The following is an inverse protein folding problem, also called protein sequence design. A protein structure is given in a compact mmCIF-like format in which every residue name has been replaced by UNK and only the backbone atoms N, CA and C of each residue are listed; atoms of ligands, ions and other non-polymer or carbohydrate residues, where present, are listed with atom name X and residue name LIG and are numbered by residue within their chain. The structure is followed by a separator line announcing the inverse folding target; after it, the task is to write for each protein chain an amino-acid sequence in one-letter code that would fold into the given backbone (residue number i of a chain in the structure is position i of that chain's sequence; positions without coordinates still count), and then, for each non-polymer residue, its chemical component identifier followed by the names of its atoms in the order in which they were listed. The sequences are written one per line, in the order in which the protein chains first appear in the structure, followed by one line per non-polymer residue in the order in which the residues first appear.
data_IF_002125224649
#
_entry.id   IF_002125224649
#
_cell.length_a   1.000
_cell.length_b   1.000
_cell.length_c   1.000
_cell.angle_alpha   90.00
_cell.angle_beta   90.00
_cell.angle_gamma   90.00
#
_symmetry.space_group_name_H-M   'P 1'
#
loop_
_entity.id
_entity.type
_entity.pdbx_description
1 polymer ?
#
# COMPACT_ATOMS: atom_id res chain seq x y z
N UNK A 1 -30.44 -4.16 -1.03
CA UNK A 1 -29.98 -5.35 -1.95
C UNK A 1 -28.55 -5.97 -1.25
N UNK A 2 -28.77 -6.87 -1.23
CA UNK A 2 -27.06 -7.38 -0.55
C UNK A 2 -25.95 -7.40 -1.47
N UNK A 3 -24.91 -6.74 -1.65
CA UNK A 3 -23.57 -7.10 -1.89
C UNK A 3 -22.60 -8.02 -2.29
N UNK A 4 -23.75 -9.03 -2.17
CA UNK A 4 -23.18 -10.95 -2.55
C UNK A 4 -23.73 -10.93 -3.70
N UNK A 5 -24.51 -10.97 -4.29
CA UNK A 5 -25.09 -10.80 -5.31
C UNK A 5 -24.18 -10.14 -6.49
N UNK A 6 -23.81 -9.44 -6.27
CA UNK A 6 -23.04 -8.54 -7.57
C UNK A 6 -21.24 -8.93 -7.20
N UNK A 7 -20.90 -9.56 -5.96
CA UNK A 7 -19.38 -10.43 -5.72
C UNK A 7 -19.39 -11.74 -7.19
N UNK A 8 -21.02 -12.15 -6.51
CA UNK A 8 -20.79 -13.40 -7.36
C UNK A 8 -20.76 -13.24 -8.67
N UNK A 9 -21.70 -12.41 -9.74
CA UNK A 9 -22.28 -12.58 -10.59
C UNK A 9 -20.81 -11.75 -11.36
N UNK A 10 -19.37 -10.54 -10.73
CA UNK A 10 -18.10 -10.50 -11.05
C UNK A 10 -17.40 -11.58 -10.97
N UNK A 11 -17.42 -12.70 -9.92
CA UNK A 11 -16.50 -14.17 -10.00
C UNK A 11 -16.94 -14.47 -11.38
N UNK A 12 -18.36 -14.94 -11.39
CA UNK A 12 -18.84 -15.70 -12.56
C UNK A 12 -18.33 -15.26 -13.88
N UNK A 13 -18.88 -14.08 -14.41
CA UNK A 13 -18.50 -13.49 -15.83
C UNK A 13 -17.02 -13.28 -16.09
N UNK A 14 -15.93 -13.55 -14.84
CA UNK A 14 -14.75 -13.10 -14.94
C UNK A 14 -14.50 -14.31 -14.91
N UNK A 15 -14.34 -15.93 -14.72
CA UNK A 15 -14.39 -17.39 -14.49
C UNK A 15 -14.00 -17.76 -15.78
N UNK A 16 -15.72 -17.67 -16.37
CA UNK A 16 -15.63 -18.32 -17.92
C UNK A 16 -14.72 -17.80 -19.09
N UNK A 17 -13.71 -16.59 -18.99
CA UNK A 17 -12.92 -16.00 -19.68
C UNK A 17 -11.86 -16.74 -19.70
N UNK A 18 -11.20 -17.17 -18.31
CA UNK A 18 -10.29 -17.93 -18.44
C UNK A 18 -10.03 -19.63 -18.98
N UNK A 19 -9.57 -19.22 -20.30
CA UNK A 19 -8.15 -20.57 -21.43
C UNK A 19 -7.26 -21.36 -20.37
N UNK A 20 -6.97 -21.00 -19.10
CA UNK A 20 -5.94 -21.92 -18.40
C UNK A 20 -4.48 -21.67 -19.36
N UNK A 21 -4.29 -20.91 -19.72
CA UNK A 21 -2.80 -20.35 -20.65
C UNK A 21 -1.93 -20.21 -19.84
N UNK A 22 -2.10 -20.23 -18.46
CA UNK A 22 -1.03 -20.26 -17.54
C UNK A 22 0.01 -19.33 -17.51
N UNK A 23 -0.24 -17.52 -18.16
CA UNK A 23 0.56 -16.93 -17.82
C UNK A 23 0.45 -16.27 -16.08
N UNK A 24 -0.62 -16.17 -15.88
CA UNK A 24 -0.67 -15.76 -14.50
C UNK A 24 -0.13 -16.68 -13.32
N UNK A 25 0.00 -17.91 -13.66
CA UNK A 25 0.89 -18.46 -12.61
C UNK A 25 2.39 -18.43 -12.68
N UNK A 26 3.38 -18.15 -14.05
CA UNK A 26 3.98 -17.72 -14.13
C UNK A 26 4.97 -16.73 -13.64
N UNK A 27 3.93 -16.17 -13.89
CA UNK A 27 4.18 -14.62 -13.51
C UNK A 27 3.93 -14.07 -11.89
N UNK A 28 3.88 -15.05 -11.29
CA UNK A 28 3.18 -15.28 -9.77
C UNK A 28 4.30 -15.30 -8.83
N UNK A 29 4.80 -14.05 -8.16
CA UNK A 29 6.13 -14.13 -7.68
C UNK A 29 6.19 -15.14 -6.10
N UNK A 30 5.02 -15.30 -6.02
CA UNK A 30 4.88 -16.26 -4.54
C UNK A 30 5.12 -17.96 -4.96
N UNK A 31 4.24 -18.25 -6.10
CA UNK A 31 4.41 -19.49 -6.86
C UNK A 31 6.03 -20.00 -7.20
N UNK A 32 6.77 -18.91 -7.98
CA UNK A 32 7.76 -19.00 -8.09
C UNK A 32 8.83 -19.30 -6.52
N UNK A 33 8.57 -19.07 -5.86
CA UNK A 33 9.75 -19.39 -4.39
C UNK A 33 9.15 -20.62 -3.34
N UNK A 34 7.73 -20.92 -3.69
CA UNK A 34 7.23 -21.98 -2.80
C UNK A 34 6.32 -22.74 -3.58
N UNK A 35 6.66 -24.43 -3.28
CA UNK A 35 5.38 -25.10 -3.65
C UNK A 35 4.19 -24.97 -3.27
N UNK A 36 4.01 -24.84 -2.03
CA UNK A 36 2.71 -24.52 -1.34
C UNK A 36 2.08 -23.82 -1.79
N UNK A 37 2.07 -22.71 -2.71
CA UNK A 37 1.25 -21.94 -3.47
C UNK A 37 1.14 -22.51 -4.94
N UNK A 38 -0.03 -23.10 -5.34
CA UNK A 38 0.19 -24.05 -6.59
C UNK A 38 -0.21 -22.98 -7.63
N UNK A 39 -0.16 -21.91 -6.99
CA UNK A 39 -0.47 -20.87 -8.42
C UNK A 39 -1.57 -20.18 -8.52
N UNK A 40 -2.03 -18.71 -8.67
CA UNK A 40 -3.16 -17.67 -8.77
C UNK A 40 -4.30 -18.59 -9.67
N UNK A 41 -4.30 -19.22 -10.94
CA UNK A 41 -5.00 -20.04 -11.65
C UNK A 41 -5.66 -20.66 -10.83
N UNK A 42 -4.98 -22.03 -10.35
CA UNK A 42 -5.24 -23.02 -9.55
C UNK A 42 -6.39 -22.90 -8.92
N UNK A 43 -5.82 -21.72 -7.87
CA UNK A 43 -6.43 -21.38 -6.40
C UNK A 43 -7.89 -20.71 -6.65
N UNK A 44 -7.63 -20.02 -7.76
CA UNK A 44 -8.67 -19.12 -7.88
C UNK A 44 -9.58 -19.72 -9.21
N UNK A 45 -9.40 -19.12 -10.25
CA UNK A 45 -10.28 -19.33 -11.28
C UNK A 45 -10.73 -21.16 -11.62
N UNK A 46 -9.73 -21.86 -11.36
CA UNK A 46 -10.17 -23.34 -11.73
C UNK A 46 -10.61 -24.06 -10.58
N UNK A 47 -10.29 -23.76 -9.43
CA UNK A 47 -11.66 -24.14 -8.08
C UNK A 47 -12.77 -23.25 -8.09
N UNK A 48 -12.76 -22.37 -8.36
CA UNK A 48 -13.68 -21.83 -8.21
C UNK A 48 -15.43 -21.79 -9.07
N UNK A 49 -15.08 -22.39 -10.04
CA UNK A 49 -15.77 -23.23 -11.07
C UNK A 49 -16.62 -24.34 -10.66
N UNK A 50 -16.02 -25.16 -9.63
CA UNK A 50 -16.19 -26.15 -9.06
C UNK A 50 -16.87 -26.38 -7.87
N UNK A 51 -16.58 -25.11 -7.25
CA UNK A 51 -16.92 -24.45 -6.11
C UNK A 51 -19.10 -24.57 -6.26
N UNK A 52 -19.29 -25.24 -5.08
CA UNK A 52 -21.18 -25.21 -5.20
C UNK A 52 -21.25 -24.98 -3.73
N UNK A 53 -21.71 -23.71 -3.33
CA UNK A 53 -21.95 -23.44 -2.02
C UNK A 53 -21.08 -23.84 -0.60
N UNK A 54 -20.05 -23.85 -1.10
CA UNK A 54 -19.06 -24.57 -0.15
C UNK A 54 -17.91 -23.41 0.38
N UNK A 55 -16.96 -23.57 0.99
CA UNK A 55 -15.19 -23.00 1.21
C UNK A 55 -14.77 -23.41 -0.15
N UNK A 56 -13.59 -23.02 -0.40
CA UNK A 56 -12.40 -22.98 -1.11
C UNK A 56 -11.96 -24.33 -0.53
N UNK A 57 -11.98 -25.56 -1.02
CA UNK A 57 -11.27 -26.50 -0.65
C UNK A 57 -9.81 -26.43 -0.65
N UNK A 58 -8.96 -25.71 -1.10
CA UNK A 58 -7.65 -24.88 -1.18
C UNK A 58 -7.37 -24.33 -0.24
N UNK A 59 -6.40 -24.60 0.75
CA UNK A 59 -5.85 -23.87 2.07
C UNK A 59 -4.67 -23.02 1.39
N UNK A 60 -3.99 -23.41 0.14
CA UNK A 60 -2.90 -22.11 -0.61
C UNK A 60 -3.26 -21.12 -0.80
N UNK A 61 -4.94 -20.62 -0.90
CA UNK A 61 -5.23 -18.89 -1.11
C UNK A 61 -5.01 -18.56 0.14
N UNK A 62 -4.48 -18.87 1.49
CA UNK A 62 -3.70 -17.85 2.53
C UNK A 62 -2.43 -17.66 1.91
N UNK A 63 -1.84 -18.34 1.33
CA UNK A 63 -0.40 -17.94 0.94
C UNK A 63 -0.52 -16.79 -0.11
N UNK A 64 -1.61 -16.71 -1.06
CA UNK A 64 -1.87 -16.01 -1.77
C UNK A 64 -1.52 -14.17 -1.40
N UNK A 65 -0.56 -13.61 -1.96
CA UNK A 65 -0.19 -11.92 -1.34
C UNK A 65 -1.26 -10.83 -1.47
N UNK A 66 -1.94 -11.08 -2.38
CA UNK A 66 -2.67 -9.92 -3.58
C UNK A 66 -1.94 -9.38 -3.65
N UNK A 67 -1.39 -9.33 -4.36
CA UNK A 67 -0.24 -8.11 -4.98
C UNK A 67 -1.08 -8.05 -6.65
N UNK A 68 -1.67 -8.76 -7.30
CA UNK A 68 -2.71 -7.85 -8.50
C UNK A 68 -1.88 -7.96 -9.62
N UNK A 69 -0.54 -8.72 -9.53
CA UNK A 69 0.41 -9.20 -10.84
C UNK A 69 -0.88 -10.00 -11.94
N UNK A 70 -1.33 -10.95 -11.16
CA UNK A 70 -2.00 -12.17 -11.71
C UNK A 70 -3.13 -11.69 -12.89
N UNK A 71 -3.98 -10.55 -12.62
CA UNK A 71 -4.91 -10.28 -13.34
C UNK A 71 -4.00 -8.97 -14.15
N UNK A 72 -3.33 -8.15 -14.22
CA UNK A 72 -2.58 -7.47 -14.62
C UNK A 72 -2.04 -8.09 -15.85
N UNK A 73 -1.36 -9.31 -15.75
CA UNK A 73 -0.64 -9.58 -16.98
C UNK A 73 -1.78 -10.77 -17.74
N UNK A 74 -3.03 -10.84 -17.32
CA UNK A 74 -4.34 -11.62 -17.82
C UNK A 74 -4.51 -11.20 -19.17
N UNK A 75 -4.43 -11.87 -20.33
CA UNK A 75 -4.55 -11.15 -21.88
C UNK A 75 -6.08 -11.28 -21.87
N UNK A 76 -6.66 -12.19 -20.96
CA UNK A 76 -8.19 -12.09 -21.21
C UNK A 76 -9.42 -11.56 -20.21
N UNK A 77 -8.58 -10.47 -19.72
CA UNK A 77 -9.36 -9.71 -18.71
C UNK A 77 -10.12 -10.56 -17.21
N UNK A 78 -9.14 -11.61 -17.16
CA UNK A 78 -9.67 -12.22 -15.93
C UNK A 78 -9.50 -11.88 -14.65
N UNK A 79 -10.35 -11.40 -13.72
CA UNK A 79 -9.66 -11.05 -12.44
C UNK A 79 -9.92 -12.00 -11.48
N UNK A 80 -8.18 -12.61 -11.57
CA UNK A 80 -7.65 -13.48 -10.95
C UNK A 80 -7.23 -13.31 -9.66
N UNK A 81 -6.41 -11.98 -9.06
CA UNK A 81 -6.59 -11.68 -8.01
C UNK A 81 -7.92 -11.43 -7.20
N UNK A 82 -9.01 -10.90 -7.73
CA UNK A 82 -9.92 -10.23 -6.74
C UNK A 82 -10.86 -11.59 -6.76
N UNK A 83 -10.65 -12.75 -7.65
CA UNK A 83 -11.13 -13.89 -7.53
C UNK A 83 -10.68 -14.65 -6.31
N UNK A 84 -9.48 -14.55 -6.09
CA UNK A 84 -8.52 -15.24 -5.35
C UNK A 84 -8.76 -14.61 -3.77
N UNK A 85 -9.00 -13.05 -3.75
CA UNK A 85 -9.17 -12.55 -2.38
C UNK A 85 -10.60 -12.69 -1.54
N UNK A 86 -11.75 -12.79 -3.00
CA UNK A 86 -13.16 -12.97 -2.11
C UNK A 86 -12.79 -14.84 -1.63
N UNK A 87 -12.48 -15.68 -3.07
CA UNK A 87 -12.14 -16.75 -1.62
C UNK A 87 -11.57 -16.66 -0.63
N UNK A 88 -10.34 -16.09 -0.45
CA UNK A 88 -9.81 -16.18 0.44
C UNK A 88 -10.96 -15.69 1.65
N UNK A 89 -11.49 -14.49 1.89
CA UNK A 89 -12.22 -14.42 2.50
C UNK A 89 -13.47 -15.15 2.94
N UNK A 90 -13.84 -15.47 1.79
CA UNK A 90 -15.22 -16.67 2.18
C UNK A 90 -14.79 -17.91 3.17
N UNK A 91 -13.30 -18.48 2.76
CA UNK A 91 -12.18 -19.41 3.31
C UNK A 91 -12.61 -19.03 4.56
N UNK A 92 -12.02 -17.82 5.03
CA UNK A 92 -11.88 -16.97 6.54
C UNK A 92 -12.96 -16.98 7.24
N UNK A 93 -14.36 -16.80 6.87
CA UNK A 93 -15.92 -16.34 6.96
C UNK A 93 -15.63 -17.83 7.80
N UNK A 94 -15.80 -18.48 7.09
CA UNK A 94 -16.40 -19.84 7.41
C UNK A 94 -15.21 -20.80 8.69
N UNK A 95 -14.14 -20.33 8.90
CA UNK A 95 -12.92 -21.33 9.16
C UNK A 95 -13.12 -20.36 10.92
N UNK A 96 -13.13 -18.90 10.73
CA UNK A 96 -12.68 -17.79 11.72
C UNK A 96 -11.62 -17.44 11.01
N UNK A 97 -11.49 -15.79 11.46
CA UNK A 97 -9.74 -15.08 11.69
C UNK A 97 -9.35 -14.83 12.65
N UNK A 98 -8.04 -15.73 12.67
CA UNK A 98 -7.30 -15.49 13.91
C UNK A 98 -7.00 -14.24 14.43
N UNK A 99 -6.74 -14.43 15.99
CA UNK A 99 -6.77 -13.24 16.52
C UNK A 99 -5.59 -12.31 16.03
N UNK A 100 -4.70 -12.89 15.42
CA UNK A 100 -3.08 -12.20 15.20
C UNK A 100 -3.88 -11.33 14.06
N UNK A 101 -4.37 -11.84 13.13
CA UNK A 101 -5.23 -11.48 11.87
C UNK A 101 -5.96 -10.09 11.78
N UNK A 102 -6.87 -10.76 13.42
CA UNK A 102 -7.56 -9.23 13.51
C UNK A 102 -6.94 -7.75 14.12
N UNK A 103 -5.64 -8.32 14.85
CA UNK A 103 -4.85 -7.13 15.45
C UNK A 103 -3.95 -6.54 14.29
N UNK A 104 -3.30 -7.56 13.22
CA UNK A 104 -2.10 -7.18 12.45
C UNK A 104 -3.60 -5.96 11.42
N UNK A 105 -4.75 -6.28 11.27
CA UNK A 105 -5.67 -6.18 10.10
C UNK A 105 -6.39 -4.26 10.23
N UNK A 106 -5.76 -3.79 11.71
CA UNK A 106 -6.06 -3.00 12.39
C UNK A 106 -5.22 -1.75 12.84
N UNK A 107 -4.21 -1.29 11.82
CA UNK A 107 -2.64 -0.56 12.46
C UNK A 107 -2.92 0.84 13.10
N UNK A 108 -3.99 1.33 12.46
CA UNK A 108 -4.31 2.94 13.18
C UNK A 108 -4.88 2.45 14.93
N UNK A 109 -5.36 1.69 14.63
CA UNK A 109 -6.15 1.31 16.25
C UNK A 109 -4.79 0.92 17.21
N UNK A 110 -3.72 -0.29 16.81
CA UNK A 110 -2.83 -0.43 17.66
C UNK A 110 -2.11 0.46 17.92
N UNK A 111 -1.71 1.71 16.97
CA UNK A 111 -0.50 2.73 17.46
C UNK A 111 -1.55 4.14 17.93
N UNK A 112 -3.21 3.66 18.04
CA UNK A 112 -3.39 4.80 19.06
C UNK A 112 -3.50 4.45 20.68
N UNK A 113 -3.47 3.18 20.63
CA UNK A 113 -3.14 2.31 21.90
C UNK A 113 -1.98 2.47 22.57
N UNK A 114 -1.17 2.22 21.29
CA UNK A 114 0.45 1.82 21.87
C UNK A 114 0.66 3.65 22.18
N UNK A 115 0.16 4.93 21.57
CA UNK A 115 1.01 5.27 21.45
C UNK A 115 1.00 6.21 23.16
N UNK A 116 0.40 6.46 24.02
CA UNK A 116 0.45 6.96 25.12
C UNK A 116 1.88 6.42 25.72
N UNK A 117 2.48 5.38 25.60
CA UNK A 117 3.60 4.72 26.12
C UNK A 117 4.49 3.77 25.03
N UNK A 118 4.40 5.31 24.04
CA UNK A 118 5.31 4.99 22.43
C UNK A 118 6.83 4.95 22.93
N UNK A 119 7.44 5.35 23.51
CA UNK A 119 8.76 4.55 23.81
C UNK A 119 9.33 3.36 24.71
N UNK A 120 8.13 3.22 25.75
CA UNK A 120 8.10 1.87 25.84
C UNK A 120 7.90 0.51 25.21
N UNK A 121 6.53 0.63 24.57
CA UNK A 121 6.56 0.05 23.28
C UNK A 121 7.37 -0.24 22.22
N UNK A 122 8.05 0.77 21.93
CA UNK A 122 9.47 0.71 20.66
C UNK A 122 10.18 -0.31 21.21
N UNK A 123 10.83 0.15 22.47
CA UNK A 123 11.89 -0.31 23.07
C UNK A 123 11.88 -1.94 23.84
N UNK A 124 10.10 -2.65 23.45
CA UNK A 124 9.41 -3.34 23.65
C UNK A 124 9.96 -4.36 22.72
N UNK A 125 9.38 -3.83 21.45
CA UNK A 125 9.08 -4.18 20.01
C UNK A 125 10.98 -4.73 19.26
N UNK A 126 12.08 -3.71 20.15
CA UNK A 126 13.14 -3.82 19.68
C UNK A 126 13.74 -5.48 20.56
N UNK A 127 13.31 -5.49 21.61
CA UNK A 127 13.74 -6.26 22.39
C UNK A 127 13.72 -7.95 21.83
N UNK A 128 14.62 -8.80 21.53
CA UNK A 128 14.82 -10.05 21.45
C UNK A 128 13.46 -10.97 21.59
N UNK A 129 13.46 -10.75 22.97
CA UNK A 129 13.33 -11.87 23.56
C UNK A 129 11.43 -11.32 23.60
N UNK A 130 11.17 -10.62 23.53
CA UNK A 130 9.57 -10.55 23.34
C UNK A 130 8.96 -10.19 21.83
N UNK A 131 9.89 -10.03 21.07
CA UNK A 131 9.91 -10.46 19.15
C UNK A 131 9.52 -11.86 19.52
N UNK A 132 10.25 -13.10 20.07
CA UNK A 132 10.11 -14.45 20.48
C UNK A 132 9.00 -14.75 21.28
N UNK A 133 8.44 -13.69 22.10
CA UNK A 133 7.36 -14.08 22.90
C UNK A 133 5.95 -14.08 21.77
N UNK A 134 6.31 -12.82 20.83
CA UNK A 134 5.30 -12.52 20.00
C UNK A 134 5.09 -13.24 18.63
N UNK A 135 5.95 -14.38 18.37
CA UNK A 135 5.94 -14.90 17.37
C UNK A 135 5.43 -16.93 17.92
N UNK A 136 5.64 -17.00 19.73
CA UNK A 136 4.97 -18.15 20.27
C UNK A 136 3.88 -17.76 20.49
N UNK A 137 3.16 -16.47 20.57
CA UNK A 137 1.83 -16.28 21.20
C UNK A 137 0.90 -15.98 20.03
N UNK A 138 1.14 -14.98 19.03
CA UNK A 138 0.48 -14.41 17.82
C UNK A 138 0.94 -15.10 16.42
N UNK A 139 2.11 -15.39 16.34
CA UNK A 139 2.47 -15.88 15.20
C UNK A 139 3.08 -15.10 14.04
N UNK A 140 3.82 -13.87 14.74
CA UNK A 140 3.79 -12.75 14.48
C UNK A 140 6.01 -13.13 14.08
N UNK A 141 6.16 -13.06 13.24
CA UNK A 141 7.61 -13.23 13.05
C UNK A 141 8.91 -12.62 13.52
N UNK A 142 9.66 -13.22 14.37
CA UNK A 142 10.16 -12.12 15.09
C UNK A 142 10.97 -11.39 14.29
N UNK A 143 11.91 -11.87 13.56
CA UNK A 143 12.74 -10.62 12.41
C UNK A 143 11.83 -9.83 11.16
N UNK A 144 10.24 -9.66 11.58
CA UNK A 144 9.48 -9.47 10.88
C UNK A 144 9.41 -7.73 10.91
N UNK A 145 9.55 -6.78 9.68
CA UNK A 145 9.73 -5.42 10.10
C UNK A 145 8.66 -4.44 10.49
N UNK A 146 8.43 -4.48 11.92
CA UNK A 146 7.21 -3.55 12.43
C UNK A 146 8.12 -2.23 12.67
N UNK A 147 7.67 -1.17 12.24
CA UNK A 147 7.78 -0.20 11.93
C UNK A 147 7.63 0.40 13.71
N UNK A 148 8.50 1.34 13.95
CA UNK A 148 8.14 2.05 15.72
C UNK A 148 7.11 3.14 15.44
N UNK A 149 5.85 3.47 16.88
CA UNK A 149 5.04 3.69 17.06
C UNK A 149 5.43 5.12 17.05
N UNK A 150 5.19 6.07 16.49
CA UNK A 150 5.10 7.44 16.91
C UNK A 150 4.27 7.94 18.07
N UNK A 151 5.61 8.53 18.76
CA UNK A 151 5.09 9.61 20.18
C UNK A 151 3.40 10.32 19.88
N UNK A 152 3.95 11.26 18.77
CA UNK A 152 2.98 11.97 17.92
C UNK A 152 2.82 11.60 16.97
N UNK A 153 0.96 11.88 16.36
CA UNK A 153 0.59 11.26 15.32
C UNK A 153 0.59 13.35 14.30
N UNK A 154 0.36 12.75 12.79
CA UNK A 154 0.68 13.77 12.16
C UNK A 154 -0.36 14.90 12.61
N UNK A 155 -1.33 13.84 12.39
CA UNK A 155 -2.80 14.77 12.42
C UNK A 155 -2.90 16.06 14.05
N UNK A 156 -2.13 15.29 14.90
CA UNK A 156 -2.17 16.15 15.99
C UNK A 156 -1.08 17.09 16.20
N UNK A 157 -0.06 17.37 14.85
CA UNK A 157 0.98 18.09 14.42
C UNK A 157 -0.27 18.71 13.38
N UNK A 158 -0.78 18.49 12.44
CA UNK A 158 -1.32 19.70 11.68
C UNK A 158 -2.35 20.32 12.40
N UNK A 159 -3.09 19.65 13.54
CA UNK A 159 -3.99 20.58 14.05
C UNK A 159 -3.78 22.08 14.81
N UNK A 160 -2.46 21.92 15.53
CA UNK A 160 -1.59 22.82 15.90
C UNK A 160 -0.95 24.10 15.20
N UNK A 161 -0.93 23.45 13.41
CA UNK A 161 -0.18 24.23 12.41
C UNK A 161 -1.29 24.94 12.12
N UNK A 162 -0.87 26.86 11.70
CA UNK A 162 -1.66 27.71 11.32
C UNK A 162 -1.55 27.10 9.27
N UNK A 163 -2.72 26.99 8.87
CA UNK A 163 -2.19 26.70 7.07
C UNK A 163 -1.75 27.83 6.49
N UNK A 164 -1.22 27.87 5.43
CA UNK A 164 -0.57 28.88 4.47
C UNK A 164 -1.97 29.24 4.01
N UNK A 165 -2.37 30.12 3.54
CA UNK A 165 -3.43 30.69 2.51
C UNK A 165 -2.80 30.60 1.23
N UNK A 166 -3.26 30.15 0.24
CA UNK A 166 -2.20 29.83 -0.73
C UNK A 166 -3.49 29.27 -2.07
N UNK A 167 -3.76 30.18 -3.28
CA UNK A 167 -4.78 30.43 -4.55
C UNK A 167 -5.14 28.88 -4.46
N UNK A 168 -4.45 27.72 -4.95
CA UNK A 168 -5.19 26.45 -5.16
C UNK A 168 -5.11 25.41 -4.59
N UNK A 169 -5.92 25.05 -4.05
CA UNK A 169 -6.49 23.79 -2.98
C UNK A 169 -6.08 22.31 -3.17
N UNK A 170 -5.44 21.69 -2.37
CA UNK A 170 -5.40 20.19 -2.93
C UNK A 170 -5.66 19.40 -1.43
N UNK A 171 -6.04 18.71 -0.93
CA UNK A 171 -6.42 17.73 0.18
C UNK A 171 -5.21 16.64 0.41
N UNK A 172 -4.66 16.26 1.22
CA UNK A 172 -3.82 15.48 1.51
C UNK A 172 -4.50 14.62 2.38
N UNK A 173 -4.48 13.43 1.45
CA UNK A 173 -4.77 11.75 2.17
C UNK A 173 -3.54 10.83 2.62
N UNK A 174 -3.40 11.59 4.15
CA UNK A 174 -1.98 10.94 4.54
C UNK A 174 -2.08 9.22 5.15
N UNK A 175 -3.34 8.80 5.21
CA UNK A 175 -3.36 7.02 5.58
C UNK A 175 -3.09 6.96 7.26
N UNK A 176 -2.97 5.54 7.62
CA UNK A 176 -2.66 5.23 8.60
C UNK A 176 -0.98 5.29 8.67
N UNK A 177 -0.34 5.17 7.40
CA UNK A 177 1.02 4.74 8.23
C UNK A 177 1.42 6.01 8.19
N UNK A 178 1.40 7.12 7.47
CA UNK A 178 1.87 8.36 7.89
C UNK A 178 1.23 9.01 8.89
N UNK A 179 0.55 8.87 9.43
CA UNK A 179 -0.11 9.24 10.86
C UNK A 179 0.52 8.89 11.71
N UNK A 180 0.71 7.89 11.79
CA UNK A 180 1.06 6.94 13.15
C UNK A 180 2.44 6.44 13.11
N UNK A 181 3.20 6.05 12.31
CA UNK A 181 4.55 5.74 11.83
C UNK A 181 5.69 6.19 11.19
N UNK A 182 5.13 7.30 10.60
CA UNK A 182 5.76 8.05 9.74
C UNK A 182 5.44 9.85 9.65
N UNK A 183 5.31 10.04 10.83
CA UNK A 183 4.57 11.58 10.31
C UNK A 183 6.03 12.23 9.89
N UNK A 184 7.28 12.14 10.26
CA UNK A 184 7.74 13.08 9.12
C UNK A 184 7.92 13.27 7.73
N UNK A 185 6.96 12.01 7.21
CA UNK A 185 6.73 12.04 5.78
C UNK A 185 5.77 12.64 5.75
N UNK A 186 4.66 12.98 6.14
CA UNK A 186 3.81 13.63 6.25
C UNK A 186 4.05 15.06 6.27
N UNK A 187 4.64 15.56 7.09
CA UNK A 187 5.42 16.98 7.09
C UNK A 187 6.11 17.33 6.00
N UNK A 188 6.93 16.70 5.39
CA UNK A 188 7.86 16.38 4.67
C UNK A 188 6.89 16.95 2.84
N UNK A 189 6.28 16.33 2.95
CA UNK A 189 5.15 16.01 1.77
C UNK A 189 4.05 17.56 1.51
N UNK A 190 3.86 17.89 2.84
CA UNK A 190 2.81 19.00 2.93
C UNK A 190 3.72 20.42 2.59
N UNK A 191 4.98 20.56 2.93
CA UNK A 191 5.98 21.25 2.64
C UNK A 191 6.37 21.87 1.13
N UNK A 192 6.43 20.19 0.95
CA UNK A 192 6.80 20.49 -0.49
C UNK A 192 5.65 20.61 -1.35
N UNK A 193 4.22 20.55 -1.21
CA UNK A 193 2.92 20.54 -1.60
C UNK A 193 2.75 22.29 -1.65
N UNK A 194 3.09 22.72 -0.50
CA UNK A 194 3.10 24.34 -0.22
C UNK A 194 4.19 25.19 -1.05
N UNK A 195 5.28 24.38 -0.82
CA UNK A 195 6.37 24.83 -1.99
C UNK A 195 5.70 25.48 -3.26
N UNK A 196 5.27 23.93 -4.02
CA UNK A 196 4.49 24.30 -4.77
C UNK A 196 3.06 25.37 -5.37
N UNK A 197 3.18 25.96 -4.14
CA UNK A 197 2.07 27.46 -4.43
C UNK A 197 0.69 26.91 -3.82
N UNK A 198 0.02 25.71 -3.47
CA UNK A 198 -0.71 24.57 -2.88
C UNK A 198 -1.23 25.04 -1.61
N UNK A 199 -2.74 25.75 -1.13
CA UNK A 199 -3.06 25.38 0.41
C UNK A 199 -3.33 23.95 0.24
N UNK A 200 -3.20 23.24 1.31
CA UNK A 200 -3.02 21.99 2.03
C UNK A 200 -4.30 21.71 2.62
N UNK A 201 -5.11 21.39 2.17
CA UNK A 201 -6.23 21.14 2.88
C UNK A 201 -6.18 19.35 3.98
N UNK A 202 -5.99 18.91 5.23
CA UNK A 202 -6.06 17.94 5.77
C UNK A 202 -7.20 17.70 6.44
N UNK A 203 -8.05 17.34 6.01
CA UNK A 203 -9.67 16.88 7.09
C UNK A 203 -8.96 15.33 7.98
N UNK A 204 -10.05 15.50 8.84
CA UNK A 204 -10.14 14.20 9.89
C UNK A 204 -10.33 13.21 8.93
N UNK A 205 -9.25 11.94 9.03
CA UNK A 205 -9.27 11.14 8.27
C UNK A 205 -9.08 9.89 9.37
N UNK A 206 -8.90 8.52 8.52
CA UNK A 206 -8.49 7.31 8.91
C UNK A 206 -8.05 6.17 8.15
N UNK A 207 -8.01 5.17 8.25
CA UNK A 207 -7.60 4.12 7.61
C UNK A 207 -8.45 3.24 6.04
N UNK A 208 -7.68 3.68 5.05
CA UNK A 208 -8.35 3.36 3.65
C UNK A 208 -9.15 1.62 4.01
N UNK A 209 -8.79 0.95 5.02
CA UNK A 209 -9.15 -0.22 5.09
C UNK A 209 -8.67 -1.50 4.72
N UNK A 210 -7.44 -1.30 3.61
CA UNK A 210 -7.03 -2.39 2.52
C UNK A 210 -5.93 -3.99 3.38
N UNK A 211 -5.45 -3.28 4.96
CA UNK A 211 -5.00 -4.55 5.81
C UNK A 211 -6.51 -5.07 6.04
N UNK A 212 -7.47 -4.94 6.51
CA UNK A 212 -8.77 -5.08 6.54
C UNK A 212 -9.58 -5.99 5.40
N UNK A 213 -9.62 -5.65 4.56
CA UNK A 213 -9.67 -6.64 3.42
C UNK A 213 -8.97 -7.59 2.71
N UNK A 214 -7.67 -7.36 2.68
CA UNK A 214 -5.91 -8.10 2.17
C UNK A 214 -6.51 -9.27 3.64
N UNK A 215 -7.33 -9.36 4.88
CA UNK A 215 -7.24 -10.51 6.13
C UNK A 215 -8.37 -10.79 5.49
N UNK A 216 -9.37 -11.01 4.82
CA UNK A 216 -10.58 -11.29 4.85
C UNK A 216 -12.16 -10.41 5.53
N UNK A 217 -11.66 -9.38 6.05
CA UNK A 217 -12.37 -8.92 7.07
C UNK A 217 -13.39 -7.81 6.05
N UNK A 218 -13.68 -8.49 4.80
CA UNK A 218 -14.68 -7.43 4.26
C UNK A 218 -15.66 -6.48 4.55
N UNK A 219 -16.80 -6.95 5.36
CA UNK A 219 -17.67 -6.34 6.27
C UNK A 219 -16.70 -5.62 7.12
N UNK A 220 -15.80 -5.19 7.51
CA UNK A 220 -15.00 -4.22 8.61
C UNK A 220 -14.47 -3.18 7.82
N UNK A 221 -13.53 -3.35 6.65
CA UNK A 221 -12.97 -3.11 5.72
C UNK A 221 -14.08 -2.19 4.72
N UNK A 222 -15.46 -2.29 4.22
CA UNK A 222 -16.50 -1.57 4.21
C UNK A 222 -16.42 -0.17 4.54
N UNK A 223 -17.07 -0.43 5.94
CA UNK A 223 -17.23 0.24 6.60
C UNK A 223 -16.26 1.45 6.94
N UNK A 224 -14.74 0.92 7.08
CA UNK A 224 -13.48 2.20 6.88
C UNK A 224 -13.76 2.85 5.75
N UNK A 225 -13.84 2.71 4.26
CA UNK A 225 -13.85 2.40 3.30
C UNK A 225 -15.00 3.99 3.19
N UNK A 226 -15.84 3.51 3.59
CA UNK A 226 -17.68 4.56 3.48
C UNK A 226 -17.20 5.48 4.35
N UNK A 227 -16.70 5.41 5.84
CA UNK A 227 -16.58 6.28 7.07
C UNK A 227 -15.39 7.12 6.48
N UNK A 228 -14.21 7.12 5.50
CA UNK A 228 -13.18 7.59 5.00
C UNK A 228 -13.86 8.40 3.33
N UNK A 229 -14.39 8.09 2.76
CA UNK A 229 -15.47 8.49 1.67
C UNK A 229 -15.81 9.57 1.65
N UNK A 230 -16.77 8.89 2.77
CA UNK A 230 -17.87 10.29 3.37
C UNK A 230 -17.23 11.54 4.13
N UNK A 231 -16.02 11.66 4.29
CA UNK A 231 -14.92 12.64 4.94
C UNK A 231 -14.36 13.34 3.67
N UNK A 232 -13.71 12.78 2.63
CA UNK A 232 -12.99 13.08 1.66
C UNK A 232 -14.25 13.75 0.30
N UNK A 233 -15.36 13.33 0.39
CA UNK A 233 -16.37 13.47 -0.49
C UNK A 233 -16.73 14.97 -1.42
N UNK A 234 -17.18 15.72 0.10
CA UNK A 234 -17.18 17.15 0.00
C UNK A 234 -15.99 17.90 -0.17
N UNK A 235 -14.76 17.70 -0.36
CA UNK A 235 -13.48 18.24 -1.14
C UNK A 235 -13.38 18.06 -2.50
N UNK A 236 -13.98 16.51 -2.92
CA UNK A 236 -14.08 16.10 -4.17
C UNK A 236 -14.81 16.41 -4.57
N UNK A 237 -15.94 16.53 -4.63
CA UNK A 237 -17.37 17.44 -5.00
C UNK A 237 -17.20 19.12 -5.19
N UNK A 238 -15.79 19.71 -4.28
CA UNK A 238 -15.49 20.75 -4.76
C UNK A 238 -14.46 20.97 -6.14
N UNK A 239 -14.46 20.04 -6.54
CA UNK A 239 -13.03 19.96 -7.47
C UNK A 239 -11.90 19.71 -6.88
N UNK A 240 -11.52 19.79 -5.72
CA UNK A 240 -10.16 19.90 -5.03
C UNK A 240 -9.81 18.38 -5.35
N UNK A 241 -8.04 18.36 -5.99
CA UNK A 241 -7.80 17.09 -6.10
C UNK A 241 -7.71 16.23 -4.50
N UNK A 242 -7.50 15.38 -4.31
CA UNK A 242 -7.05 14.15 -3.09
C UNK A 242 -5.88 13.84 -3.71
N UNK A 243 -4.68 14.06 -2.90
CA UNK A 243 -3.48 13.49 -2.67
C UNK A 243 -2.67 12.26 -2.23
N UNK A 244 -2.35 11.12 -2.16
CA UNK A 244 -1.85 10.46 -1.69
C UNK A 244 -0.15 9.99 -1.08
N UNK A 245 -0.14 9.24 -0.59
CA UNK A 245 1.30 9.53 -0.23
C UNK A 245 1.89 7.97 -0.09
N UNK A 246 0.47 7.20 -0.29
CA UNK A 246 0.56 5.37 0.04
C UNK A 246 -0.40 4.90 -1.11
N UNK A 247 0.45 4.62 -2.19
CA UNK A 247 0.11 4.24 -3.43
C UNK A 247 -1.06 2.87 -3.57
N UNK A 248 -0.84 1.84 -2.14
CA UNK A 248 -1.04 1.02 -1.38
C UNK A 248 -3.39 1.67 -0.97
N UNK A 249 -3.17 2.25 -0.84
CA UNK A 249 -4.25 3.20 0.13
C UNK A 249 -4.73 3.87 -0.84
N UNK A 250 -3.97 4.64 -2.01
CA UNK A 250 -4.88 5.09 -3.36
C UNK A 250 -5.33 4.20 -4.14
N UNK A 251 -5.17 2.89 -4.68
CA UNK A 251 -5.51 1.87 -4.88
C UNK A 251 -6.92 1.02 -4.31
N UNK A 252 -6.58 1.77 -3.25
CA UNK A 252 -7.87 0.72 -2.44
C UNK A 252 -8.85 1.58 -2.26
N UNK A 253 -8.99 2.75 -2.32
CA UNK A 253 -9.85 4.06 -2.92
C UNK A 253 -10.11 4.21 -4.38
N UNK A 254 -9.11 3.83 -5.23
CA UNK A 254 -9.42 4.03 -6.76
C UNK A 254 -9.95 3.21 -7.10
N UNK A 255 -9.90 1.96 -7.02
CA UNK A 255 -10.61 0.63 -7.59
C UNK A 255 -10.68 -0.80 -6.75
N UNK A 256 -10.08 -1.03 -5.90
CA UNK A 256 -10.09 -2.49 -5.25
C UNK A 256 -11.66 -2.40 -4.28
N UNK A 257 -11.91 -0.97 -3.99
CA UNK A 257 -12.89 -1.09 -2.80
C UNK A 257 -14.16 -1.51 -3.92
N UNK A 258 -14.11 -0.97 -5.19
CA UNK A 258 -15.54 -1.21 -5.95
C UNK A 258 -15.44 -2.43 -6.34
N UNK A 259 -13.69 -3.02 -6.51
CA UNK A 259 -13.98 -4.15 -7.67
C UNK A 259 -14.33 -5.51 -6.36
N UNK A 260 -13.84 -5.15 -5.33
CA UNK A 260 -13.65 -6.74 -3.99
C UNK A 260 -14.52 -5.93 -2.93
N UNK A 261 -14.58 -5.24 -2.26
CA UNK A 261 -15.85 -4.61 -1.60
C UNK A 261 -17.34 -4.65 -2.13
N UNK A 262 -17.64 -4.29 -3.93
CA UNK A 262 -19.07 -4.38 -4.40
C UNK A 262 -19.90 -2.61 -3.68
N UNK A 263 -18.28 -1.44 -3.18
CA UNK A 263 -19.23 -0.44 -3.49
C UNK A 263 -18.52 0.73 -4.73
N UNK A 264 -19.11 -0.33 -6.00
CA UNK A 264 -19.57 0.72 -7.13
C UNK A 264 -20.51 1.70 -7.55
N UNK A 265 -21.19 1.48 -6.43
CA UNK A 265 -22.79 2.68 -6.03
C UNK A 265 -22.26 3.43 -4.90
N UNK A 266 -21.64 3.20 -4.42
CA UNK A 266 -21.24 4.43 -3.26
C UNK A 266 -20.84 5.73 -3.56
N UNK A 267 -21.68 6.46 -3.43
CA UNK A 267 -21.26 8.48 -4.07
C UNK A 267 -20.45 9.10 -3.84
N UNK A 268 -20.20 9.00 -2.47
CA UNK A 268 -19.18 9.58 -1.83
C UNK A 268 -17.70 8.95 -2.53
N UNK A 269 -17.70 7.31 -2.75
CA UNK A 269 -16.37 6.64 -2.85
C UNK A 269 -16.07 7.21 -4.32
N UNK A 270 -17.31 7.33 -5.46
CA UNK A 270 -16.92 7.65 -6.36
C UNK A 270 -16.48 8.78 -7.03
N UNK A 271 -17.04 9.68 -6.60
CA UNK A 271 -16.70 10.87 -6.02
C UNK A 271 -14.84 11.62 -5.82
N UNK A 272 -14.50 10.29 -4.99
CA UNK A 272 -13.29 10.71 -4.14
C UNK A 272 -12.52 9.30 -5.10
N UNK A 273 -12.87 8.88 -5.51
CA UNK A 273 -12.21 7.98 -6.57
C UNK A 273 -11.37 8.43 -7.67
N UNK A 274 -12.81 9.46 -7.99
CA UNK A 274 -12.45 10.65 -9.92
C UNK A 274 -11.15 11.33 -9.39
N UNK A 275 -11.13 11.73 -8.28
CA UNK A 275 -10.04 12.86 -7.82
C UNK A 275 -9.05 12.76 -7.41
N UNK A 276 -8.93 11.19 -6.96
CA UNK A 276 -7.66 10.85 -6.07
C UNK A 276 -6.61 10.49 -7.11
N UNK A 277 -5.31 11.43 -6.73
CA UNK A 277 -3.71 10.91 -7.14
C UNK A 277 -2.49 10.52 -6.40
N UNK A 278 -1.89 9.92 -6.40
CA UNK A 278 -0.63 9.46 -6.26
C UNK A 278 -0.03 10.50 -6.00
N UNK A 279 0.79 10.88 -5.12
CA UNK A 279 1.71 12.35 -4.53
C UNK A 279 2.29 12.81 -5.88
N UNK A 280 3.16 11.20 -6.25
CA UNK A 280 4.19 11.67 -7.38
C UNK A 280 3.35 11.93 -8.65
N UNK A 281 2.35 11.34 -8.89
CA UNK A 281 1.60 11.59 -10.21
C UNK A 281 1.26 12.25 -10.29
N UNK A 282 0.49 13.26 -9.30
CA UNK A 282 -0.06 14.83 -8.86
C UNK A 282 1.56 15.63 -9.03
N UNK A 283 2.22 15.36 -8.95
CA UNK A 283 3.27 16.78 -8.86
C UNK A 283 3.89 16.44 -10.36
N UNK A 284 4.03 15.06 -11.30
CA UNK A 284 4.23 15.23 -12.39
C UNK A 284 2.90 15.84 -13.72
N UNK A 285 1.82 15.47 -12.90
CA UNK A 285 0.54 16.31 -13.86
C UNK A 285 0.58 18.24 -13.81
N UNK A 286 1.26 18.55 -12.57
CA UNK A 286 1.77 20.04 -12.28
C UNK A 286 3.09 20.13 -13.42
N UNK A 287 3.88 19.22 -13.32
CA UNK A 287 5.06 19.90 -14.17
C UNK A 287 5.11 19.84 -15.60
N UNK A 288 3.73 19.16 -15.78
CA UNK A 288 3.56 18.81 -17.61
C UNK A 288 2.96 20.28 -17.83
N UNK A 289 1.99 21.00 -17.09
CA UNK A 289 1.18 22.00 -17.00
C UNK A 289 2.33 23.18 -16.91
N UNK A 290 3.27 23.44 -16.56
CA UNK A 290 4.12 24.44 -15.80
C UNK A 290 4.18 24.86 -14.97
N UNK A 291 3.31 24.01 -14.03
CA UNK A 291 2.87 24.35 -12.26
C UNK A 291 4.05 24.25 -11.85
N UNK A 292 4.79 23.35 -11.67
CA UNK A 292 5.67 22.55 -11.07
C UNK A 292 6.92 23.24 -10.68
N UNK A 293 7.31 23.83 -9.66
CA UNK A 293 8.49 24.65 -9.61
C UNK A 293 9.74 23.63 -9.75
N UNK A 294 11.17 23.80 -10.51
CA UNK A 294 11.92 23.26 -11.38
C UNK A 294 12.62 23.58 -10.64
N UNK A 295 13.07 24.65 -9.55
CA UNK A 295 14.21 25.55 -9.24
C UNK A 295 15.34 24.40 -8.22
N UNK A 296 15.25 23.00 -8.93
CA UNK A 296 15.34 21.83 -7.59
C UNK A 296 17.45 22.18 -7.70
N UNK A 297 17.46 21.61 -6.29
CA UNK A 297 19.33 22.03 -5.85
C UNK A 297 19.76 20.56 -6.36
N UNK A 298 21.20 20.40 -6.61
CA UNK A 298 21.91 19.03 -7.23
C UNK A 298 21.71 18.06 -5.46
N UNK A 299 21.36 16.96 -6.02
CA UNK A 299 21.33 15.49 -4.99
C UNK A 299 22.35 14.46 -5.73
N UNK A 300 23.53 14.87 -4.88
CA UNK A 300 24.73 13.84 -5.63
C UNK A 300 24.10 12.38 -4.83
N UNK A 301 23.48 11.44 -5.59
CA UNK A 301 23.23 9.98 -4.63
C UNK A 301 22.77 9.00 -6.24
N UNK A 302 23.11 8.21 -5.95
CA UNK A 302 22.84 6.48 -6.86
C UNK A 302 21.64 5.86 -5.71
N UNK A 303 20.36 6.17 -6.63
CA UNK A 303 19.23 5.81 -5.83
C UNK A 303 18.23 4.34 -6.69
N UNK A 304 18.61 3.08 -6.01
CA UNK A 304 17.76 2.15 -6.58
C UNK A 304 16.42 2.85 -6.43
N UNK A 305 15.74 2.58 -7.28
CA UNK A 305 14.15 2.78 -7.50
C UNK A 305 13.59 1.44 -7.29
N UNK A 306 12.44 0.93 -6.75
CA UNK A 306 11.49 0.10 -6.84
C UNK A 306 10.20 0.77 -7.11
N UNK A 307 9.70 0.51 -8.11
CA UNK A 307 7.95 1.03 -8.19
C UNK A 307 6.96 -0.60 -7.33
N UNK A 308 6.22 0.29 -6.40
CA UNK A 308 5.98 -1.03 -6.20
C UNK A 308 4.46 -1.63 -6.77
N UNK A 309 4.29 -3.05 -6.71
CA UNK A 309 3.44 -4.00 -7.40
C UNK A 309 1.98 -3.41 -7.18
N UNK A 310 1.57 -2.33 -6.36
CA UNK A 310 0.03 -1.94 -6.49
C UNK A 310 -0.14 -0.97 -7.43
N UNK A 311 1.06 0.05 -7.57
CA UNK A 311 1.61 1.28 -8.51
C UNK A 311 1.14 0.63 -10.16
N UNK A 312 0.85 -0.56 -10.39
CA UNK A 312 0.34 -1.40 -11.67
C UNK A 312 -0.76 -1.22 -11.68
N UNK A 313 -1.10 -1.87 -10.69
CA UNK A 313 -3.18 -1.63 -10.75
C UNK A 313 -3.81 -0.09 -10.90
N UNK A 314 -2.99 0.98 -10.55
CA UNK A 314 -3.41 2.16 -10.91
C UNK A 314 -3.37 2.51 -12.32
N UNK A 315 -2.43 2.20 -13.14
CA UNK A 315 -2.57 1.94 -14.47
C UNK A 315 -1.54 3.26 -14.91
N UNK A 316 -0.43 4.19 -13.80
CA UNK A 316 -0.24 5.24 -14.27
C UNK A 316 0.98 5.48 -14.40
N UNK A 317 1.82 4.72 -14.82
CA UNK A 317 3.17 4.08 -15.43
C UNK A 317 4.33 4.57 -13.77
N UNK A 318 4.78 4.90 -14.32
CA UNK A 318 5.98 5.46 -12.78
C UNK A 318 6.45 6.58 -12.56
N UNK A 319 5.44 7.54 -12.32
CA UNK A 319 5.54 9.21 -12.40
C UNK A 319 6.75 9.46 -11.11
N UNK A 320 7.28 8.65 -9.87
CA UNK A 320 7.81 8.91 -9.06
C UNK A 320 9.44 9.25 -9.88
N UNK A 321 9.78 8.28 -10.52
CA UNK A 321 10.72 8.19 -11.61
C UNK A 321 11.05 9.19 -12.94
N UNK A 322 10.10 9.42 -13.46
CA UNK A 322 10.02 10.91 -14.20
C UNK A 322 10.72 11.95 -13.41
N UNK A 323 9.92 12.64 -11.90
CA UNK A 323 9.97 13.49 -10.97
C UNK A 323 11.33 13.17 -10.14
N UNK A 324 11.77 12.28 -10.60
CA UNK A 324 13.33 12.49 -10.04
C UNK A 324 14.27 12.40 -10.67
N UNK A 325 13.92 12.21 -12.00
CA UNK A 325 15.21 12.46 -13.11
C UNK A 325 15.20 13.89 -12.99
N UNK A 326 14.35 15.08 -12.84
CA UNK A 326 14.34 16.30 -12.97
C UNK A 326 15.58 17.19 -11.88
N UNK A 327 15.85 16.11 -10.92
CA UNK A 327 17.19 16.60 -9.59
C UNK A 327 18.40 16.45 -10.28
N UNK A 328 18.86 17.65 -10.37
CA UNK A 328 20.10 17.56 -11.01
C UNK A 328 20.98 16.76 -9.70
N UNK A 329 22.29 15.73 -10.59
CA UNK A 329 23.71 15.00 -9.64
C UNK A 329 22.45 13.71 -9.27
N UNK A 330 21.57 13.57 -9.37
CA UNK A 330 20.28 12.08 -8.89
C UNK A 330 20.39 10.93 -9.97
N UNK A 331 21.47 9.88 -9.38
CA UNK A 331 20.99 9.00 -10.67
C UNK A 331 20.23 7.68 -9.87
N UNK A 332 18.79 7.98 -10.87
CA UNK A 332 17.73 6.51 -10.47
C UNK A 332 18.17 5.35 -10.79
N UNK A 333 18.32 4.25 -10.38
CA UNK A 333 18.48 2.94 -11.00
C UNK A 333 17.27 2.13 -10.76
N UNK A 334 16.14 2.08 -12.15
CA UNK A 334 15.36 1.01 -11.32
C UNK A 334 15.59 -0.23 -11.39
N UNK A 335 14.89 -0.98 -10.84
CA UNK A 335 15.16 -2.10 -10.36
C UNK A 335 14.27 -2.93 -10.94
N UNK A 336 13.45 -2.61 -12.02
CA UNK A 336 12.46 -3.66 -12.72
C UNK A 336 11.81 -5.01 -11.89
N UNK A 337 12.04 -5.26 -10.58
CA UNK A 337 11.33 -6.19 -9.86
C UNK A 337 10.25 -6.20 -9.38
N UNK A 338 9.25 -7.00 -10.18
CA UNK A 338 8.11 -6.84 -9.82
C UNK A 338 7.14 -6.77 -8.12
N UNK A 339 8.11 -7.46 -7.17
CA UNK A 339 7.62 -7.24 -5.90
C UNK A 339 9.08 -7.15 -5.02
N UNK A 340 8.77 -6.66 -3.96
CA UNK A 340 9.72 -6.46 -2.41
C UNK A 340 9.45 -7.73 -1.60
N UNK A 341 8.19 -8.43 -1.77
CA UNK A 341 7.23 -9.63 -1.04
C UNK A 341 6.26 -9.18 0.18
N UNK A 342 6.79 -8.38 0.92
CA UNK A 342 6.10 -8.05 1.73
C UNK A 342 4.34 -7.86 2.02
N UNK A 343 4.30 -7.62 1.18
CA UNK A 343 2.51 -7.31 0.58
C UNK A 343 1.34 -6.95 1.88
N UNK A 344 1.75 -5.81 2.17
CA UNK A 344 1.38 -5.50 3.67
C UNK A 344 1.47 -6.04 4.89
N UNK A 345 0.41 -6.87 5.77
CA UNK A 345 0.75 -7.51 6.85
C UNK A 345 1.12 -9.16 6.58
N UNK A 346 1.27 -9.06 5.31
CA UNK A 346 1.32 -10.77 4.97
C UNK A 346 2.80 -11.22 5.40
N UNK A 347 3.74 -10.57 4.84
CA UNK A 347 5.17 -11.19 5.26
C UNK A 347 5.38 -10.31 7.10
N UNK A 348 4.82 -10.45 7.82
CA UNK A 348 4.78 -10.13 9.15
C UNK A 348 4.55 -11.17 9.68
N UNK A 349 3.51 -12.38 9.46
CA UNK A 349 3.48 -13.78 9.53
C UNK A 349 4.23 -14.87 9.68
N UNK A 350 4.60 -15.63 10.88
CA UNK A 350 5.87 -16.55 10.69
C UNK A 350 5.56 -17.13 9.57
N UNK A 351 4.08 -17.96 9.53
CA UNK A 351 3.95 -18.65 8.45
C UNK A 351 4.66 -18.41 6.77
N UNK A 352 4.74 -17.04 6.88
CA UNK A 352 4.71 -16.22 5.41
C UNK A 352 5.86 -15.42 4.82
N UNK A 353 6.63 -15.06 6.54
CA UNK A 353 7.85 -14.16 6.53
C UNK A 353 8.82 -14.74 5.50
N UNK A 354 9.54 -16.09 5.34
CA UNK A 354 10.48 -16.75 4.84
C UNK A 354 10.20 -16.88 3.19
N UNK A 355 8.35 -16.82 3.09
CA UNK A 355 8.17 -16.75 1.57
C UNK A 355 8.50 -15.17 0.86
N UNK A 356 8.16 -14.22 2.01
CA UNK A 356 7.91 -12.61 1.42
C UNK A 356 9.50 -12.25 1.58
N UNK A 357 10.69 -13.00 2.49
CA UNK A 357 11.81 -12.39 2.22
C UNK A 357 12.56 -13.35 0.69
N UNK A 358 11.87 -14.72 0.13
CA UNK A 358 12.51 -15.32 -1.04
C UNK A 358 11.65 -14.46 -2.33
N UNK A 359 10.39 -13.87 -2.24
CA UNK A 359 10.29 -13.20 -3.33
C UNK A 359 10.82 -11.50 -2.96
N UNK A 360 11.30 -10.83 -2.60
CA UNK A 360 11.72 -9.93 -2.37
C UNK A 360 13.37 -9.91 -2.23
N UNK A 361 13.62 -11.72 -2.47
CA UNK A 361 15.31 -11.43 -2.55
C UNK A 361 16.04 -11.11 -3.92
N UNK A 362 15.46 -11.20 -5.14
CA UNK A 362 16.30 -10.15 -6.85
C UNK A 362 16.51 -8.62 -6.26
N UNK A 363 15.38 -8.58 -5.70
CA UNK A 363 14.98 -6.53 -5.16
C UNK A 363 16.03 -6.29 -3.92
N UNK A 364 15.90 -6.93 -2.87
CA UNK A 364 17.52 -6.90 -2.60
C UNK A 364 18.62 -7.28 -2.54
N UNK A 365 19.50 -7.82 -3.73
CA UNK A 365 20.55 -8.23 -4.33
C UNK A 365 21.06 -6.73 -5.09
N UNK A 366 20.17 -6.64 -6.01
CA UNK A 366 20.14 -5.74 -6.68
C UNK A 366 20.52 -4.31 -6.08
N UNK A 367 20.31 -4.27 -4.93
CA UNK A 367 19.95 -2.82 -3.63
C UNK A 367 21.74 -3.01 -3.06
N UNK A 368 21.66 -4.24 -2.64
CA UNK A 368 22.87 -4.58 -2.33
C UNK A 368 24.22 -4.58 -3.40
N UNK A 369 24.23 -4.77 -4.26
CA UNK A 369 25.30 -4.84 -5.14
C UNK A 369 25.07 -3.62 -6.05
N UNK A 370 24.15 -2.69 -6.30
CA UNK A 370 24.30 -1.26 -6.13
C UNK A 370 25.12 -0.71 -5.22
N UNK A 371 25.52 -1.13 -4.10
CA UNK A 371 26.60 0.03 -3.47
C UNK A 371 25.96 0.97 -2.99
N UNK A 372 24.31 1.94 -3.13
CA UNK A 372 23.92 2.61 -2.63
C UNK A 372 23.42 2.86 -1.41
N UNK A 373 23.88 4.44 -1.00
CA UNK A 373 23.67 5.23 0.27
C UNK A 373 22.11 4.82 0.94
N UNK A 374 21.22 5.13 -0.32
CA UNK A 374 19.64 4.64 0.22
C UNK A 374 18.80 4.06 -0.99
N UNK A 375 18.20 3.88 -1.07
CA UNK A 375 16.46 3.85 -1.87
C UNK A 375 15.72 4.32 -1.47
N UNK A 376 14.66 4.30 -2.94
CA UNK A 376 12.80 4.42 -3.12
C UNK A 376 12.18 3.49 -3.03
N UNK A 377 11.23 4.23 -2.62
CA UNK A 377 9.93 3.42 -2.65
C UNK A 377 9.11 3.99 -2.47
N UNK A 378 7.68 3.88 -3.06
CA UNK A 378 6.30 4.72 -3.10
C UNK A 378 5.45 4.63 -1.64
N UNK A 379 5.46 3.51 -2.23
CA UNK A 379 5.02 2.27 -0.46
C UNK A 379 5.45 2.05 0.21
N UNK A 380 5.41 2.37 1.84
CA UNK A 380 5.78 2.21 3.11
C UNK A 380 5.94 1.24 3.48
N UNK A 381 5.24 -0.05 3.84
CA UNK A 381 5.41 -1.52 3.86
C UNK A 381 6.63 -1.95 2.09
N UNK A 382 6.85 -1.73 1.45
CA UNK A 382 7.41 -1.40 0.49
C UNK A 382 9.18 -1.22 1.41
N UNK A 383 8.98 0.35 1.50
CA UNK A 383 10.58 0.74 2.27
C UNK A 383 10.72 0.08 3.77
N UNK A 384 9.82 -0.59 4.31
CA UNK A 384 10.28 -0.76 5.37
C UNK A 384 10.79 -2.54 5.41
N UNK A 385 10.32 -3.16 4.25
CA UNK A 385 10.97 -4.37 3.96
C UNK A 385 12.21 -4.32 3.37
N UNK A 386 12.47 -3.02 2.46
CA UNK A 386 13.78 -2.87 1.51
C UNK A 386 14.64 -2.72 2.76
N UNK A 387 14.29 -2.07 3.51
CA UNK A 387 15.30 -1.65 4.56
C UNK A 387 15.49 -2.38 5.47
N UNK A 388 14.87 -3.31 6.07
CA UNK A 388 15.04 -4.15 6.90
C UNK A 388 15.83 -5.74 6.20
N UNK A 389 15.85 -6.15 5.24
CA UNK A 389 16.36 -7.09 4.27
C UNK A 389 17.73 -6.74 3.83
N UNK A 390 18.12 -5.32 3.80
CA UNK A 390 19.37 -4.81 2.89
C UNK A 390 20.37 -3.84 4.03
N UNK A 391 19.23 -3.39 4.86
CA UNK A 391 20.50 -2.48 5.84
C UNK A 391 20.37 -0.87 5.24
N UNK A 392 19.89 -0.81 3.84
CA UNK A 392 20.20 0.95 3.36
C UNK A 392 18.56 1.21 3.65
N UNK A 393 18.61 2.77 3.73
CA UNK A 393 17.79 3.26 4.47
C UNK A 393 17.02 3.72 2.79
N UNK A 394 16.03 3.40 3.05
CA UNK A 394 14.69 3.42 1.73
C UNK A 394 13.79 4.33 2.01
N UNK A 395 13.96 5.36 1.34
CA UNK A 395 13.24 7.07 1.30
C UNK A 395 11.52 6.95 0.27
N UNK A 396 10.95 7.49 1.07
CA UNK A 396 10.07 8.25 0.15
C UNK A 396 10.27 9.40 -1.60
N UNK A 397 10.00 9.00 -2.53
CA UNK A 397 10.71 9.99 -3.71
C UNK A 397 10.40 11.27 -2.96
N UNK A 398 8.91 11.90 -2.15
CA UNK A 398 8.97 13.43 -1.71
C UNK A 398 10.02 13.80 -0.93
N UNK A 399 10.76 12.89 0.01
CA UNK A 399 11.51 13.04 0.96
C UNK A 399 12.64 13.59 -0.30
N UNK A 400 13.49 12.88 -1.19
CA UNK A 400 14.52 13.67 -2.04
C UNK A 400 13.63 14.82 -2.87
N UNK A 401 12.62 14.88 -3.30
CA UNK A 401 11.94 16.70 -3.59
C UNK A 401 12.59 17.30 -2.33
N UNK A 402 11.98 17.03 -1.16
CA UNK A 402 11.37 18.00 0.25
C UNK A 402 13.57 18.41 0.18
N UNK A 403 14.24 17.43 -0.04
CA UNK A 403 15.97 17.65 -0.04
C UNK A 403 15.93 18.78 -1.24
N UNK A 404 15.75 18.28 -2.31
CA UNK A 404 16.05 18.99 -3.96
C UNK A 404 15.52 20.63 -3.77
N UNK A 405 14.35 20.87 -3.13
CA UNK A 405 14.03 21.91 -2.50
C UNK A 405 14.81 22.95 -1.44
N UNK A 406 15.42 21.98 -0.86
CA UNK A 406 16.83 22.86 0.00
C UNK A 406 15.46 23.27 1.13
N UNK A 407 14.73 22.13 1.41
CA UNK A 407 13.81 22.68 2.67
C UNK A 407 14.38 22.13 3.96
N UNK A 408 14.20 22.73 4.94
CA UNK A 408 14.50 22.67 6.38
C UNK A 408 14.23 21.07 6.65
N UNK A 409 14.71 19.72 6.96
CA UNK A 409 14.44 18.94 7.63
C UNK A 409 13.30 19.28 8.93
N UNK A 410 11.99 18.71 8.63
CA UNK A 410 11.07 18.47 9.57
C UNK A 410 11.53 18.03 11.34
N UNK A 411 11.56 18.99 12.42
CA UNK A 411 12.10 18.61 13.33
C UNK A 411 11.23 17.39 14.19
#
# INVERSE_FOLDING_TARGET
MDGTATIEELVRGSLDRCVKCTICETACPVAAVTPLFPGPKYAGPQLERFRTGGPSPDRSLDLCSGCGICTHVCPHGVKVAEINALARAAMKAQRGVPLRDRIVARPATSARLARPVAPLANALLAAGWFRALLERSLGIHRRAPLPPFAGRSFQAWVRRRRPRALPRAVVYFHGCSTNHFEPRLGRMTLEVLEHNGLHVAVPPQGCCGLPLQSNGLLGAARRYVRGLAARLAPYARRGYPIVATSTSCALMLKREAMEILGLEDDPDLRAVSERLYDVCEFLLLLHERGELRTDLRPVELTLPYHAPCQQRGHGIGKPALELLSLVPGLRVVESDVECCGIAGTYGVKREKYDVAMAVGEPLFRLIRDAGADAAACDSETCRWQIAHATGVPTLHPIEILHRAYGLAPPA
#
